data_IF_778796688800
#
_entry.id   IF_778796688800
#
_cell.length_a   1.000
_cell.length_b   1.000
_cell.length_c   1.000
_cell.angle_alpha   90.00
_cell.angle_beta   90.00
_cell.angle_gamma   90.00
#
_symmetry.space_group_name_H-M   'P 1'
#
loop_
_entity.id
_entity.type
_entity.pdbx_description
1 polymer ?
#
# COMPACT_ATOMS: atom_id res chain seq x y z
N UNK A 1 -3.03 -7.98 20.10
CA UNK A 1 -2.32 -7.17 21.41
C UNK A 1 -2.68 -8.29 22.58
N UNK A 2 -2.27 -9.50 22.41
CA UNK A 2 -2.72 -10.42 23.86
C UNK A 2 -1.37 -10.80 24.83
N UNK A 3 -0.03 -10.99 23.75
CA UNK A 3 0.96 -11.22 24.75
C UNK A 3 1.58 -10.34 25.76
N UNK A 4 1.52 -8.65 24.97
CA UNK A 4 2.07 -7.98 26.30
C UNK A 4 1.38 -7.75 27.67
N UNK A 5 -0.04 -7.71 27.37
CA UNK A 5 -0.85 -7.54 28.90
C UNK A 5 -0.91 -9.04 29.47
N UNK A 6 -0.73 -10.26 28.64
CA UNK A 6 0.00 -11.67 29.82
C UNK A 6 1.09 -11.89 30.49
N UNK A 7 2.16 -10.87 29.58
CA UNK A 7 3.58 -11.00 30.42
C UNK A 7 3.59 -10.08 31.61
N UNK A 8 3.08 -8.85 31.64
CA UNK A 8 2.29 -7.92 32.72
C UNK A 8 1.74 -8.50 33.47
N UNK A 9 0.45 -8.87 33.37
CA UNK A 9 -0.25 -9.82 34.24
C UNK A 9 0.31 -10.77 35.34
N UNK A 10 0.76 -11.60 34.40
CA UNK A 10 2.09 -13.05 34.73
C UNK A 10 2.75 -12.24 35.68
N UNK A 11 3.54 -11.42 35.59
CA UNK A 11 4.40 -9.95 36.66
C UNK A 11 3.87 -9.48 37.51
N UNK A 12 2.39 -9.56 37.97
CA UNK A 12 1.88 -8.86 39.00
C UNK A 12 1.32 -10.12 39.90
N UNK A 13 1.00 -11.23 38.99
CA UNK A 13 0.75 -12.14 39.90
C UNK A 13 1.45 -13.26 40.73
N UNK A 14 3.04 -12.52 41.07
CA UNK A 14 3.65 -13.15 41.89
C UNK A 14 3.65 -11.97 42.70
N UNK A 15 3.56 -11.13 43.25
CA UNK A 15 3.32 -10.09 44.43
C UNK A 15 2.19 -10.63 45.22
N UNK A 16 1.59 -11.26 44.99
CA UNK A 16 0.65 -11.76 46.37
C UNK A 16 -0.44 -10.73 46.10
N UNK A 17 -0.76 -9.90 45.08
CA UNK A 17 -1.63 -9.08 45.32
C UNK A 17 -3.05 -9.34 44.75
N UNK A 18 -4.07 -8.89 45.85
CA UNK A 18 -5.67 -9.15 45.69
C UNK A 18 -6.05 -9.41 43.91
N UNK A 19 -6.99 -10.31 43.81
CA UNK A 19 -7.51 -9.99 42.82
C UNK A 19 -7.85 -8.81 41.99
N UNK A 20 -8.46 -8.19 42.48
CA UNK A 20 -9.42 -7.05 41.71
C UNK A 20 -7.99 -6.10 41.62
N UNK A 21 -7.24 -6.19 42.23
CA UNK A 21 -5.67 -5.06 41.96
C UNK A 21 -4.92 -5.70 40.51
N UNK A 22 -4.87 -7.25 40.32
CA UNK A 22 -4.65 -7.34 39.02
C UNK A 22 -5.60 -7.48 37.81
N UNK A 23 -7.08 -7.22 38.05
CA UNK A 23 -7.97 -6.85 37.44
C UNK A 23 -7.66 -5.14 36.47
N UNK A 24 -7.41 -4.36 37.41
CA UNK A 24 -7.31 -3.35 37.29
C UNK A 24 -5.72 -3.10 37.01
N UNK A 25 -5.01 -3.55 37.08
CA UNK A 25 -3.57 -3.47 36.75
C UNK A 25 -3.63 -3.73 35.27
N UNK A 26 -4.34 -4.96 34.71
CA UNK A 26 -4.60 -5.45 33.32
C UNK A 26 -5.17 -4.58 32.48
N UNK A 27 -6.53 -3.82 33.35
CA UNK A 27 -7.44 -2.97 32.70
C UNK A 27 -6.35 -1.65 32.30
N UNK A 28 -5.88 -1.22 32.93
CA UNK A 28 -4.47 0.34 32.54
C UNK A 28 -3.72 -0.24 31.97
N UNK A 29 -2.82 -1.54 31.57
CA UNK A 29 -2.01 -1.56 30.93
C UNK A 29 -2.53 -1.72 29.78
N UNK A 30 -3.83 -2.65 28.98
CA UNK A 30 -4.62 -2.88 27.68
C UNK A 30 -4.82 -1.62 27.29
N UNK A 31 -4.97 -0.74 27.75
CA UNK A 31 -5.55 0.58 27.22
C UNK A 31 -4.95 1.46 27.32
N UNK A 32 -3.92 1.81 28.38
CA UNK A 32 -2.53 2.19 27.22
C UNK A 32 -1.78 1.57 26.77
N UNK A 33 -1.92 0.13 26.50
CA UNK A 33 -1.08 -0.08 25.07
C UNK A 33 -2.13 -0.04 24.05
N UNK A 34 -3.37 0.43 24.22
CA UNK A 34 -4.44 0.66 22.77
C UNK A 34 -4.28 1.96 22.38
N UNK A 35 -4.33 2.91 23.50
CA UNK A 35 -3.85 4.60 22.96
C UNK A 35 -2.30 4.74 22.87
N UNK A 36 -1.66 3.86 22.88
CA UNK A 36 0.07 4.20 22.35
C UNK A 36 0.11 3.84 21.18
N UNK A 37 -0.37 2.57 21.11
CA UNK A 37 -0.01 1.42 19.29
C UNK A 37 -1.20 1.96 18.73
N UNK A 38 -2.51 2.50 18.76
CA UNK A 38 -3.18 3.32 17.41
C UNK A 38 -2.46 4.05 16.76
N UNK A 39 -1.34 5.22 17.85
CA UNK A 39 -1.36 6.53 17.13
C UNK A 39 -0.06 5.75 16.29
N UNK A 40 0.88 4.85 16.77
CA UNK A 40 2.31 4.14 16.02
C UNK A 40 1.66 3.84 14.92
N UNK A 41 0.60 3.08 15.67
CA UNK A 41 0.08 2.10 13.60
C UNK A 41 -0.39 3.06 12.83
N UNK A 42 -0.98 4.38 13.12
CA UNK A 42 -1.59 5.49 12.11
C UNK A 42 -0.11 5.94 11.79
N UNK A 43 0.45 6.94 12.41
CA UNK A 43 1.73 7.18 12.09
C UNK A 43 2.69 5.92 11.44
N UNK A 44 2.65 5.14 11.19
CA UNK A 44 3.61 4.06 10.59
C UNK A 44 3.07 3.28 8.62
N UNK A 45 1.16 3.52 9.34
CA UNK A 45 0.43 3.26 8.00
C UNK A 45 0.25 4.66 7.21
N UNK A 46 0.30 5.56 7.74
CA UNK A 46 0.57 6.98 7.14
C UNK A 46 2.16 7.61 7.03
N UNK A 47 2.80 6.71 6.71
CA UNK A 47 3.95 7.32 5.67
C UNK A 47 3.39 7.25 4.83
N UNK A 48 3.50 8.50 4.15
CA UNK A 48 3.04 8.74 3.06
C UNK A 48 3.86 8.20 1.59
N UNK A 49 2.95 6.79 1.36
CA UNK A 49 3.07 6.12 0.25
C UNK A 49 2.33 7.19 -0.80
N UNK A 50 3.35 7.69 -1.35
CA UNK A 50 2.99 8.65 -2.56
C UNK A 50 1.83 7.53 -3.87
N UNK A 51 2.01 6.39 -3.29
CA UNK A 51 1.36 5.59 -4.05
C UNK A 51 -0.49 5.55 -4.14
N UNK A 52 -0.67 6.59 -2.34
CA UNK A 52 -2.05 6.06 -2.33
C UNK A 52 -2.82 7.47 -2.59
N UNK A 53 -2.14 8.49 -3.62
CA UNK A 53 -2.13 9.83 -3.89
C UNK A 53 -2.45 9.08 -5.59
N UNK A 54 -1.71 8.36 -6.13
CA UNK A 54 -1.83 7.83 -7.34
C UNK A 54 -3.15 7.03 -7.95
N UNK A 55 -3.39 6.20 -6.41
CA UNK A 55 -4.74 5.04 -6.23
C UNK A 55 -5.87 5.98 -6.85
N UNK A 56 -5.75 7.48 -5.73
CA UNK A 56 -7.03 8.48 -5.38
C UNK A 56 -7.04 9.53 -6.52
N UNK A 57 -5.47 9.25 -7.58
CA UNK A 57 -6.02 10.05 -8.97
C UNK A 57 -5.32 9.39 -10.09
N UNK A 58 -5.50 8.58 -10.55
CA UNK A 58 -4.99 7.77 -11.90
C UNK A 58 -4.73 8.93 -13.07
N UNK A 59 -5.72 9.51 -12.92
CA UNK A 59 -5.68 10.78 -13.78
C UNK A 59 -4.66 11.92 -14.01
N UNK A 60 -3.45 12.05 -13.24
CA UNK A 60 -2.75 12.42 -13.21
C UNK A 60 -1.23 11.36 -13.83
N UNK A 61 -1.51 10.34 -14.13
CA UNK A 61 -0.26 9.73 -15.12
C UNK A 61 -0.82 9.86 -16.30
N UNK A 62 -1.96 10.92 -17.13
CA UNK A 62 -2.12 10.95 -18.25
C UNK A 62 -0.91 11.72 -18.87
N UNK A 63 -0.09 11.90 -19.66
CA UNK A 63 0.66 12.58 -20.34
C UNK A 63 2.25 12.08 -19.36
N UNK A 64 2.35 11.13 -18.87
CA UNK A 64 3.47 10.14 -18.44
C UNK A 64 4.13 9.60 -19.30
N UNK A 65 5.35 9.39 -19.04
CA UNK A 65 6.38 8.60 -20.07
C UNK A 65 6.50 6.81 -18.75
N UNK A 66 6.54 5.50 -19.97
CA UNK A 66 6.72 4.77 -18.96
C UNK A 66 7.69 3.78 -19.76
N UNK A 67 7.70 2.75 -18.83
CA UNK A 67 9.00 1.74 -19.28
C UNK A 67 8.36 0.37 -19.31
N UNK A 68 8.03 -0.18 -20.69
CA UNK A 68 7.10 -1.54 -20.64
C UNK A 68 8.03 -2.39 -20.09
N UNK A 69 7.62 -3.39 -19.04
CA UNK A 69 8.40 -4.05 -18.37
C UNK A 69 7.86 -5.80 -19.10
N UNK A 70 6.24 -5.60 -19.46
CA UNK A 70 6.00 -7.06 -20.09
C UNK A 70 5.25 -6.74 -21.66
N UNK A 71 5.59 -7.32 -22.32
CA UNK A 71 4.66 -6.90 -23.87
C UNK A 71 3.83 -6.33 -23.63
N UNK A 72 3.20 -5.34 -24.31
CA UNK A 72 2.24 -4.67 -24.16
C UNK A 72 1.27 -4.63 -25.55
N UNK A 73 0.02 -5.64 -25.12
CA UNK A 73 -0.94 -5.38 -26.20
C UNK A 73 -2.25 -5.18 -26.71
N UNK A 74 -2.93 -5.42 -27.24
CA UNK A 74 -4.36 -4.66 -27.21
C UNK A 74 -5.36 -5.44 -25.90
N UNK A 75 -4.81 -6.67 -25.74
CA UNK A 75 -5.38 -7.34 -24.26
C UNK A 75 -4.53 -7.42 -23.04
N UNK A 76 -3.65 -6.84 -23.20
CA UNK A 76 -3.06 -6.88 -21.42
C UNK A 76 -1.18 -6.72 -21.67
N UNK A 77 -0.43 -6.12 -20.42
CA UNK A 77 0.54 -5.62 -20.44
C UNK A 77 0.79 -5.31 -19.37
N UNK A 78 1.79 -4.96 -18.82
CA UNK A 78 3.01 -4.69 -18.02
C UNK A 78 3.47 -3.08 -18.20
N UNK A 79 3.83 -1.98 -17.11
CA UNK A 79 4.46 -1.24 -17.46
C UNK A 79 4.97 -0.55 -16.16
N UNK A 80 5.83 0.05 -16.19
CA UNK A 80 6.69 0.88 -14.71
C UNK A 80 6.43 2.20 -15.33
N UNK A 81 6.18 2.72 -14.04
CA UNK A 81 5.76 4.20 -14.56
C UNK A 81 5.97 4.44 -12.39
N UNK A 82 7.31 5.83 -12.43
CA UNK A 82 7.93 6.22 -10.94
C UNK A 82 8.39 4.97 -10.26
N UNK A 83 8.05 3.98 -10.71
CA UNK A 83 8.82 2.45 -9.39
C UNK A 83 8.04 1.56 -9.48
N UNK A 84 6.61 1.87 -10.15
CA UNK A 84 5.22 0.77 -9.47
C UNK A 84 4.84 0.57 -10.94
N UNK A 85 4.63 -1.00 -11.03
CA UNK A 85 4.50 -2.17 -12.05
C UNK A 85 2.52 -1.32 -12.01
N UNK A 86 2.22 -1.41 -13.46
CA UNK A 86 0.67 -1.21 -13.76
C UNK A 86 0.42 -1.57 -15.20
N UNK A 87 -0.83 -2.33 -14.83
CA UNK A 87 -1.54 -2.89 -16.18
C UNK A 87 -1.31 -1.83 -17.33
N UNK A 88 -1.34 -2.16 -18.59
CA UNK A 88 -0.85 -1.51 -19.57
C UNK A 88 -2.03 -2.04 -21.14
N UNK A 89 -2.53 -1.39 -21.77
CA UNK A 89 -2.89 -1.99 -23.27
C UNK A 89 -2.73 -0.87 -24.14
N UNK A 90 -2.08 -1.08 -25.31
CA UNK A 90 -2.04 -0.56 -26.55
C UNK A 90 -3.45 0.14 -26.92
N UNK A 91 -3.27 1.48 -27.18
CA UNK A 91 -4.03 2.21 -27.39
C UNK A 91 -4.83 1.48 -29.08
N UNK A 92 -4.13 1.04 -30.00
CA UNK A 92 -4.26 0.50 -31.15
C UNK A 92 -4.37 -1.15 -31.22
N UNK A 93 -5.12 -1.47 -31.44
CA UNK A 93 -5.22 -2.97 -31.70
C UNK A 93 -4.09 -3.65 -32.30
N UNK A 94 -3.85 -2.88 -33.44
CA UNK A 94 -2.43 -3.34 -34.14
C UNK A 94 -1.23 -3.18 -33.64
N UNK A 95 -0.80 -2.23 -32.70
CA UNK A 95 0.27 -1.59 -32.64
C UNK A 95 0.36 -2.73 -31.19
N UNK A 96 1.67 -3.39 -31.04
CA UNK A 96 2.36 -4.01 -29.91
C UNK A 96 3.90 -3.53 -29.14
N UNK A 97 3.97 -3.40 -28.31
CA UNK A 97 5.49 -2.85 -27.47
C UNK A 97 6.12 -3.82 -26.70
N UNK A 98 7.38 -3.93 -27.02
CA UNK A 98 8.14 -4.89 -26.58
C UNK A 98 8.66 -4.59 -25.16
N UNK A 99 8.81 -5.63 -24.29
CA UNK A 99 9.63 -5.60 -23.43
C UNK A 99 11.11 -4.67 -23.25
N UNK A 100 11.28 -3.44 -22.67
CA UNK A 100 12.16 -2.17 -22.43
C UNK A 100 11.67 -1.08 -23.46
N UNK A 101 10.74 -1.02 -24.40
CA UNK A 101 10.43 -0.10 -25.10
C UNK A 101 9.65 0.93 -23.74
N UNK A 102 9.88 2.48 -24.43
CA UNK A 102 9.19 3.50 -23.62
C UNK A 102 7.72 4.36 -24.19
N UNK A 103 6.82 4.40 -23.69
CA UNK A 103 5.30 4.25 -23.88
C UNK A 103 4.87 5.48 -23.74
N UNK A 104 4.22 6.59 -23.86
CA UNK A 104 3.72 7.06 -22.92
C UNK A 104 2.12 6.95 -22.71
N UNK A 105 1.87 7.36 -21.70
CA UNK A 105 0.30 7.16 -21.06
C UNK A 105 -0.36 8.22 -21.77
N UNK A 106 -1.20 7.72 -22.88
CA UNK A 106 -2.29 8.65 -23.33
C UNK A 106 -3.91 9.22 -22.12
N UNK A 107 -3.88 7.71 -21.70
CA UNK A 107 -5.46 7.95 -20.80
C UNK A 107 -5.26 7.05 -19.66
N UNK A 108 -6.05 6.56 -18.55
CA UNK A 108 -6.24 5.74 -17.57
C UNK A 108 -7.36 5.00 -17.60
N UNK A 109 -7.74 4.06 -18.27
CA UNK A 109 -9.45 3.17 -18.33
C UNK A 109 -9.13 2.64 -16.76
N UNK A 110 -9.99 3.11 -15.41
CA UNK A 110 -10.17 2.27 -14.78
C UNK A 110 -8.27 1.88 -13.79
N UNK A 111 -8.32 1.03 -13.77
CA UNK A 111 -7.09 -0.05 -13.34
C UNK A 111 -6.43 0.02 -14.66
N UNK A 112 -6.08 0.19 -15.46
CA UNK A 112 -5.41 -0.31 -16.66
C UNK A 112 -5.39 1.29 -17.56
N UNK A 113 -3.42 1.36 -18.03
CA UNK A 113 -3.10 2.51 -18.35
C UNK A 113 -3.29 2.40 -20.02
N UNK A 114 -3.75 3.45 -20.93
CA UNK A 114 -3.91 3.09 -21.81
C UNK A 114 -2.05 3.76 -23.01
N UNK A 115 -1.56 3.38 -23.68
CA UNK A 115 -0.06 3.67 -24.00
C UNK A 115 -0.31 3.94 -25.62
N UNK A 116 0.74 4.84 -26.04
CA UNK A 116 1.04 5.03 -27.37
C UNK A 116 2.49 5.19 -27.78
N UNK A 117 2.89 4.90 -28.73
CA UNK A 117 4.00 5.43 -29.09
C UNK A 117 4.83 6.72 -28.46
N UNK A 118 5.77 6.87 -27.49
CA UNK A 118 6.51 7.97 -27.33
C UNK A 118 6.94 9.13 -28.49
N UNK A 119 5.70 9.62 -28.53
CA UNK A 119 6.41 11.72 -29.39
C UNK A 119 7.49 12.04 -28.86
#
# INVERSE_FOLDING_TARGET
MLGGGALAASGASQLGAPLWLSVVIFAVVSAALVLTVRPVLRRKMAKPDKSAELESRPELLAGRHAEVIEPVSSSAGLIKVNGELWSARSLLTAQTFDAKERVTIVEISGNTAVVDKLL
#
